data_IF_831013636474
#
_entry.id   IF_831013636474
#
_cell.length_a   1.000
_cell.length_b   1.000
_cell.length_c   1.000
_cell.angle_alpha   90.00
_cell.angle_beta   90.00
_cell.angle_gamma   90.00
#
_symmetry.space_group_name_H-M   'P 1'
#
loop_
_entity.id
_entity.type
_entity.pdbx_description
1 polymer ?
#
# COMPACT_ATOMS: atom_id res chain seq x y z
N UNK A 1 -26.07 -3.66 30.81
CA UNK A 1 -26.52 -4.00 32.29
C UNK A 1 -27.14 -2.38 32.58
N UNK A 2 -28.65 -2.33 32.94
CA UNK A 2 -29.79 -1.68 32.59
C UNK A 2 -29.31 -0.37 33.82
N UNK A 3 -28.91 0.60 33.86
CA UNK A 3 -29.17 1.69 35.49
C UNK A 3 -29.91 1.23 36.50
N UNK A 4 -29.94 1.25 37.42
CA UNK A 4 -30.81 1.50 38.38
C UNK A 4 -32.08 2.54 38.58
N UNK A 5 -32.88 2.74 38.58
CA UNK A 5 -33.84 4.18 38.79
C UNK A 5 -34.47 4.02 39.55
N UNK A 6 -33.59 5.01 40.71
CA UNK A 6 -33.85 5.36 42.18
C UNK A 6 -34.85 6.56 42.11
N UNK A 7 -35.60 7.18 41.15
CA UNK A 7 -36.44 8.24 40.70
C UNK A 7 -38.42 7.39 41.28
N UNK A 8 -38.15 6.21 40.15
CA UNK A 8 -38.92 5.10 40.56
C UNK A 8 -39.03 4.66 41.80
N UNK A 9 -38.33 3.79 42.31
CA UNK A 9 -37.82 3.39 43.28
C UNK A 9 -38.45 4.52 45.01
N UNK A 10 -38.19 5.66 44.93
CA UNK A 10 -38.75 6.65 45.78
C UNK A 10 -40.41 7.10 45.61
N UNK A 11 -40.25 7.00 44.48
CA UNK A 11 -41.84 7.04 44.07
C UNK A 11 -42.73 6.38 44.82
N UNK A 12 -42.41 4.95 44.72
CA UNK A 12 -43.46 3.61 44.84
C UNK A 12 -43.34 3.62 46.72
N UNK A 13 -42.17 4.05 47.23
CA UNK A 13 -41.95 4.05 48.75
C UNK A 13 -42.30 5.05 49.07
N UNK A 14 -42.63 6.00 48.85
CA UNK A 14 -42.96 7.32 48.99
C UNK A 14 -44.66 7.06 48.83
N UNK A 15 -45.23 6.20 48.49
CA UNK A 15 -46.44 6.06 48.39
C UNK A 15 -47.39 5.38 49.29
N UNK A 16 -48.36 6.37 49.92
CA UNK A 16 -48.99 5.87 51.31
C UNK A 16 -49.84 4.43 50.31
N UNK A 17 -50.68 4.90 49.37
CA UNK A 17 -51.40 3.38 49.12
C UNK A 17 -50.56 2.42 48.82
N UNK A 18 -49.48 2.37 48.27
CA UNK A 18 -48.16 1.30 47.85
C UNK A 18 -47.81 0.39 48.88
N UNK A 19 -47.43 1.56 50.08
CA UNK A 19 -46.93 1.11 51.24
C UNK A 19 -48.15 0.31 51.72
N UNK A 20 -49.50 0.85 51.87
CA UNK A 20 -51.14 -0.09 52.59
C UNK A 20 -51.18 -1.60 51.77
N UNK A 21 -51.02 -1.26 50.80
CA UNK A 21 -51.09 -2.51 49.77
C UNK A 21 -50.15 -3.58 50.33
N UNK A 22 -48.64 -2.92 50.09
CA UNK A 22 -47.58 -4.33 50.50
C UNK A 22 -48.12 -4.54 51.94
N UNK A 23 -48.50 -3.73 52.50
CA UNK A 23 -48.69 -4.20 54.30
C UNK A 23 -49.85 -5.21 54.51
N UNK A 24 -50.82 -5.42 53.30
CA UNK A 24 -51.67 -5.97 53.39
C UNK A 24 -53.10 -5.20 54.22
N UNK A 25 -53.00 -3.95 54.56
CA UNK A 25 -53.94 -3.00 55.35
C UNK A 25 -55.16 -3.06 54.25
N UNK A 26 -54.94 -2.59 52.69
CA UNK A 26 -55.76 -2.25 51.96
C UNK A 26 -55.77 -3.07 50.40
N UNK A 27 -56.49 -4.13 50.51
CA UNK A 27 -56.42 -5.47 49.22
C UNK A 27 -57.32 -4.50 47.70
N UNK A 28 -58.12 -3.47 48.21
CA UNK A 28 -58.76 -3.00 46.94
C UNK A 28 -58.26 -2.51 45.78
N UNK A 29 -57.41 -2.38 45.87
CA UNK A 29 -55.80 -2.16 44.86
C UNK A 29 -55.04 -2.93 44.68
N UNK A 30 -55.07 -4.32 44.71
CA UNK A 30 -54.14 -5.67 44.14
C UNK A 30 -54.09 -5.73 42.85
N UNK A 31 -55.41 -4.82 41.53
CA UNK A 31 -55.62 -5.68 40.77
C UNK A 31 -54.57 -4.01 40.13
N UNK A 32 -54.51 -3.09 40.31
CA UNK A 32 -53.81 -1.60 39.87
C UNK A 32 -52.32 -1.77 39.89
N UNK A 33 -52.05 -2.58 41.04
CA UNK A 33 -50.80 -2.59 41.70
C UNK A 33 -50.25 -4.07 40.46
N UNK A 34 -50.85 -5.00 40.32
CA UNK A 34 -50.78 -5.94 38.91
C UNK A 34 -50.36 -5.16 37.75
N UNK A 35 -51.65 -4.62 37.15
CA UNK A 35 -51.74 -3.85 36.29
C UNK A 35 -50.52 -2.86 35.90
N UNK A 36 -50.41 -2.20 37.23
CA UNK A 36 -48.95 -1.29 37.39
C UNK A 36 -47.86 -2.24 36.69
N UNK A 37 -47.26 -3.30 37.28
CA UNK A 37 -46.35 -4.47 37.45
C UNK A 37 -46.07 -4.73 35.90
N UNK A 38 -47.09 -5.03 34.89
CA UNK A 38 -47.54 -5.63 33.63
C UNK A 38 -47.05 -4.24 32.63
N UNK A 39 -47.71 -3.07 33.11
CA UNK A 39 -47.54 -2.13 31.70
C UNK A 39 -46.60 -1.27 31.78
N UNK A 40 -45.54 -1.47 33.38
CA UNK A 40 -44.02 -1.14 33.05
C UNK A 40 -43.04 -2.35 33.73
N UNK A 41 -42.81 -2.99 32.22
CA UNK A 41 -42.22 -4.05 32.54
C UNK A 41 -40.60 -3.80 32.68
N UNK A 42 -40.21 -2.63 32.40
CA UNK A 42 -38.59 -2.15 32.43
C UNK A 42 -38.27 -1.83 33.90
N UNK A 43 -39.46 -1.30 34.78
CA UNK A 43 -39.02 -1.20 36.08
C UNK A 43 -39.56 -2.19 37.12
N UNK A 44 -39.72 -3.40 36.58
CA UNK A 44 -39.80 -4.91 37.78
C UNK A 44 -38.62 -4.89 38.70
N UNK A 45 -37.83 -4.44 38.44
CA UNK A 45 -36.51 -4.54 39.67
C UNK A 45 -36.98 -3.30 40.99
N UNK A 46 -36.86 -2.40 40.26
CA UNK A 46 -37.32 -1.19 41.37
C UNK A 46 -38.61 -1.45 42.11
N UNK A 47 -39.47 -1.98 41.53
CA UNK A 47 -41.33 -2.08 42.20
C UNK A 47 -40.93 -3.73 43.18
N UNK A 48 -40.28 -4.65 42.82
CA UNK A 48 -39.75 -5.56 43.50
C UNK A 48 -38.76 -5.33 44.65
N UNK A 49 -38.06 -4.21 44.45
CA UNK A 49 -37.19 -3.87 45.48
C UNK A 49 -38.15 -3.30 46.89
N UNK A 50 -38.94 -2.37 46.08
CA UNK A 50 -39.61 -1.38 47.19
C UNK A 50 -40.60 -2.31 47.88
N UNK A 51 -41.34 -3.48 47.22
CA UNK A 51 -42.42 -4.45 48.06
C UNK A 51 -41.28 -5.07 49.04
N UNK A 52 -40.14 -5.49 48.59
CA UNK A 52 -38.89 -6.04 50.13
C UNK A 52 -39.32 -5.08 50.95
N UNK A 53 -38.33 -4.49 50.75
CA UNK A 53 -38.09 -2.71 51.65
C UNK A 53 -39.16 -2.28 52.34
N UNK A 54 -40.27 -2.42 51.81
CA UNK A 54 -41.77 -2.15 52.50
C UNK A 54 -42.36 -3.34 53.33
N UNK A 55 -41.74 -4.53 53.22
CA UNK A 55 -42.28 -5.66 53.78
C UNK A 55 -41.44 -5.50 55.04
N UNK A 56 -39.79 -5.56 54.58
CA UNK A 56 -39.08 -5.36 55.81
C UNK A 56 -39.49 -4.28 57.19
N UNK A 57 -39.81 -3.17 56.97
CA UNK A 57 -39.97 -2.10 57.29
C UNK A 57 -41.83 -2.44 58.29
N UNK A 58 -41.24 -3.40 59.37
CA UNK A 58 -42.25 -3.38 60.58
C UNK A 58 -42.56 -2.77 61.44
N UNK A 59 -42.91 -1.20 61.38
CA UNK A 59 -43.09 -0.21 62.43
C UNK A 59 -44.20 -1.12 62.82
N UNK A 60 -44.07 -1.45 64.25
CA UNK A 60 -45.20 -1.83 65.27
C UNK A 60 -45.91 -0.60 65.79
N UNK A 61 -47.17 -0.27 65.01
CA UNK A 61 -47.98 1.09 65.25
C UNK A 61 -48.55 0.76 66.80
N UNK A 62 -47.14 2.24 67.78
CA UNK A 62 -47.82 2.30 69.01
C UNK A 62 -48.21 3.89 68.86
N UNK A 63 -49.33 4.63 69.60
CA UNK A 63 -49.74 6.10 69.43
C UNK A 63 -48.32 6.66 69.85
N UNK A 64 -47.61 7.18 69.36
CA UNK A 64 -46.31 8.08 69.77
C UNK A 64 -46.95 9.49 69.54
N UNK A 65 -47.07 9.52 71.37
CA UNK A 65 -47.79 11.36 71.60
C UNK A 65 -46.70 12.12 71.09
N UNK A 66 -47.00 13.32 70.89
CA UNK A 66 -46.55 14.49 69.90
C UNK A 66 -44.92 14.57 70.94
N UNK A 67 -45.40 14.52 72.28
CA UNK A 67 -44.41 15.15 73.53
C UNK A 67 -43.19 13.72 73.16
N UNK A 68 -43.24 12.55 72.96
CA UNK A 68 -42.25 12.03 72.63
C UNK A 68 -41.49 12.09 71.83
N UNK A 69 -41.95 12.66 70.52
CA UNK A 69 -41.14 13.06 69.53
C UNK A 69 -40.50 14.44 69.52
N UNK A 70 -40.76 14.74 70.61
CA UNK A 70 -39.96 16.02 71.23
C UNK A 70 -38.88 15.76 71.65
N UNK A 71 -39.37 14.98 72.66
CA UNK A 71 -38.27 14.23 73.53
C UNK A 71 -36.96 13.63 72.90
N UNK A 72 -37.63 12.97 71.90
CA UNK A 72 -36.29 12.10 70.93
C UNK A 72 -35.60 13.24 70.50
N UNK A 73 -36.35 14.06 69.74
CA UNK A 73 -35.68 15.18 69.09
C UNK A 73 -34.69 16.76 69.78
N UNK A 74 -34.79 16.41 71.45
CA UNK A 74 -34.01 17.07 71.83
C UNK A 74 -32.59 16.11 72.08
N UNK A 75 -33.30 15.08 72.51
CA UNK A 75 -32.35 14.26 72.92
C UNK A 75 -31.06 13.64 71.81
N UNK A 76 -31.90 13.38 70.13
CA UNK A 76 -30.85 13.32 69.52
C UNK A 76 -30.34 14.07 68.78
N UNK A 77 -30.32 15.63 69.12
CA UNK A 77 -30.12 16.94 68.43
C UNK A 77 -28.86 17.36 70.10
N UNK A 78 -29.07 16.79 71.40
CA UNK A 78 -27.54 16.84 72.28
C UNK A 78 -26.72 15.54 71.66
N UNK A 79 -27.35 14.25 71.18
CA UNK A 79 -26.07 13.69 70.99
C UNK A 79 -25.55 14.18 69.86
N UNK A 80 -26.09 14.58 68.77
CA UNK A 80 -25.39 15.47 67.59
C UNK A 80 -24.17 16.20 67.93
N UNK A 81 -24.68 17.44 68.61
CA UNK A 81 -23.65 18.00 69.23
C UNK A 81 -22.70 18.11 69.71
N UNK A 82 -22.82 16.91 70.99
CA UNK A 82 -21.53 16.27 71.18
C UNK A 82 -20.84 15.14 70.54
N UNK A 83 -21.11 14.90 69.76
CA UNK A 83 -19.80 14.78 68.39
C UNK A 83 -19.23 15.72 68.13
N UNK A 84 -18.14 16.61 68.70
CA UNK A 84 -16.91 17.15 68.63
C UNK A 84 -16.87 16.69 66.80
N UNK A 85 -16.39 17.72 65.78
CA UNK A 85 -16.16 17.55 64.56
C UNK A 85 -14.76 17.29 64.60
N UNK A 86 -14.26 15.91 64.21
CA UNK A 86 -12.93 15.05 63.82
C UNK A 86 -12.34 16.28 63.60
N UNK A 87 -11.48 17.16 64.11
CA UNK A 87 -10.81 18.31 63.31
C UNK A 87 -9.63 17.55 63.39
N UNK A 88 -9.19 16.56 63.62
CA UNK A 88 -7.85 15.86 63.27
C UNK A 88 -7.92 15.50 61.81
N UNK A 89 -8.87 14.90 61.39
CA UNK A 89 -9.13 14.58 60.24
C UNK A 89 -8.96 15.41 59.02
N UNK A 90 -9.52 16.65 59.02
CA UNK A 90 -9.23 17.28 58.23
C UNK A 90 -8.02 18.09 57.79
N UNK A 91 -7.28 18.54 59.53
CA UNK A 91 -5.72 18.32 58.67
C UNK A 91 -4.71 17.78 58.32
N UNK A 92 -5.14 16.32 58.78
CA UNK A 92 -4.71 15.45 57.93
C UNK A 92 -5.07 14.58 56.56
N UNK A 93 -5.76 15.20 56.12
CA UNK A 93 -6.31 15.17 54.90
C UNK A 93 -5.53 16.66 53.92
N UNK A 94 -5.27 17.38 54.67
CA UNK A 94 -4.81 18.78 53.95
C UNK A 94 -3.31 18.68 54.00
N UNK A 95 -2.85 17.70 55.09
CA UNK A 95 -1.21 17.57 55.11
C UNK A 95 -0.80 16.47 53.84
N UNK A 96 -1.70 15.37 53.91
CA UNK A 96 -1.95 14.71 53.33
C UNK A 96 -1.59 14.67 51.74
N UNK A 97 -2.84 15.49 51.29
CA UNK A 97 -3.02 16.34 49.90
C UNK A 97 -1.81 17.03 49.38
N UNK A 98 -1.24 17.94 50.95
CA UNK A 98 0.09 18.33 49.77
C UNK A 98 1.43 17.45 49.46
N UNK A 99 1.68 16.40 50.82
CA UNK A 99 2.63 15.49 50.31
C UNK A 99 2.40 14.67 49.37
N UNK A 100 0.99 14.49 49.18
CA UNK A 100 0.65 13.38 47.52
C UNK A 100 1.31 14.36 46.59
N UNK A 101 0.93 15.98 46.38
CA UNK A 101 1.34 16.89 45.43
C UNK A 101 2.35 16.79 45.45
N UNK A 102 3.11 17.49 46.31
CA UNK A 102 4.95 16.76 46.15
C UNK A 102 5.28 15.55 45.52
N UNK A 103 4.78 14.46 45.87
CA UNK A 103 5.24 13.40 45.28
C UNK A 103 4.65 13.26 43.79
N UNK A 104 3.57 13.51 43.09
CA UNK A 104 2.79 13.63 42.32
C UNK A 104 3.46 14.31 40.87
N UNK A 105 3.89 15.88 41.07
CA UNK A 105 4.81 16.82 40.65
C UNK A 105 5.85 15.92 39.69
N UNK A 106 7.02 15.55 40.53
CA UNK A 106 8.26 15.11 39.72
C UNK A 106 7.32 13.72 39.21
N UNK A 107 6.77 12.79 39.34
CA UNK A 107 6.08 11.47 38.59
C UNK A 107 5.28 11.99 37.56
N UNK A 108 4.83 13.20 37.40
CA UNK A 108 4.13 13.61 36.14
C UNK A 108 4.81 14.40 35.41
N UNK A 109 5.69 15.21 35.90
CA UNK A 109 6.50 15.64 35.19
C UNK A 109 8.12 14.92 34.11
N UNK A 110 8.32 13.46 34.88
CA UNK A 110 8.73 12.71 34.33
C UNK A 110 8.42 11.50 33.40
N UNK A 111 6.37 11.32 33.75
CA UNK A 111 5.89 10.96 32.74
C UNK A 111 5.79 11.63 31.62
N UNK A 112 5.28 12.80 31.47
CA UNK A 112 5.54 13.71 30.69
C UNK A 112 6.96 14.01 29.61
N UNK A 113 8.01 14.06 30.18
CA UNK A 113 9.13 13.65 29.53
C UNK A 113 9.07 12.51 29.01
N UNK A 114 8.76 11.62 29.51
CA UNK A 114 9.08 10.04 28.81
C UNK A 114 8.04 9.94 27.82
N UNK A 115 6.89 10.44 28.17
CA UNK A 115 5.83 10.60 26.48
C UNK A 115 6.36 11.30 25.69
N UNK A 116 7.16 12.51 25.88
CA UNK A 116 7.31 13.55 24.72
C UNK A 116 8.79 13.02 24.20
N UNK A 117 9.76 12.32 25.31
CA UNK A 117 10.54 11.79 24.78
C UNK A 117 10.32 10.03 23.79
N UNK A 118 9.74 9.34 23.81
CA UNK A 118 9.18 8.15 22.95
C UNK A 118 7.94 8.77 22.08
N UNK A 119 7.54 10.33 21.95
CA UNK A 119 6.99 10.82 20.43
C UNK A 119 7.96 11.05 19.76
N UNK A 120 8.97 12.09 20.35
CA UNK A 120 9.94 12.40 19.32
C UNK A 120 10.89 11.04 18.88
N UNK A 121 11.11 10.10 19.27
CA UNK A 121 11.59 9.16 18.73
C UNK A 121 11.40 8.66 18.09
N UNK A 122 10.02 7.93 18.09
CA UNK A 122 9.19 7.46 17.41
C UNK A 122 8.70 8.08 16.14
N UNK A 123 8.64 9.69 15.72
CA UNK A 123 8.43 10.17 14.61
C UNK A 123 10.05 10.29 14.04
N UNK A 124 11.22 10.15 14.52
CA UNK A 124 12.13 10.25 14.35
C UNK A 124 12.70 8.84 13.50
N UNK A 125 12.61 7.74 14.25
CA UNK A 125 12.30 6.68 13.16
C UNK A 125 11.12 6.81 11.98
N UNK A 126 10.40 6.71 12.19
CA UNK A 126 9.08 7.19 11.18
C UNK A 126 9.79 8.07 10.15
N UNK A 127 10.46 9.08 10.12
CA UNK A 127 11.18 9.94 9.38
C UNK A 127 12.08 9.15 8.76
N UNK A 128 13.11 8.59 9.12
CA UNK A 128 14.32 7.52 8.84
C UNK A 128 13.77 6.60 7.71
N UNK A 129 12.71 5.85 8.27
CA UNK A 129 12.15 5.06 7.59
C UNK A 129 11.56 4.95 6.50
N UNK A 130 11.18 6.54 6.36
CA UNK A 130 10.12 7.60 4.91
C UNK A 130 11.68 7.84 4.51
N UNK A 131 12.94 8.69 4.50
CA UNK A 131 13.54 8.79 3.65
C UNK A 131 14.50 7.96 3.09
N UNK A 132 14.48 6.56 4.02
CA UNK A 132 14.73 5.26 3.42
C UNK A 132 13.86 4.89 2.08
N UNK A 133 12.60 4.79 2.50
CA UNK A 133 11.95 4.53 1.35
C UNK A 133 11.57 5.47 0.00
N UNK A 134 12.33 6.49 0.47
CA UNK A 134 12.77 7.72 -0.46
C UNK A 134 13.66 7.61 -1.48
N UNK A 135 14.94 7.18 -0.93
CA UNK A 135 16.13 7.00 -1.73
C UNK A 135 15.87 5.53 -2.89
N UNK A 136 15.98 6.15 -3.80
CA UNK A 136 16.11 5.21 -5.23
C UNK A 136 17.63 5.05 -5.72
N UNK A 137 17.32 3.62 -5.78
CA UNK A 137 18.43 2.84 -6.70
C UNK A 137 18.67 3.17 -8.22
N UNK A 138 19.46 3.52 -8.76
CA UNK A 138 19.61 3.85 -10.56
C UNK A 138 21.06 3.23 -11.20
N UNK A 139 20.05 2.11 -11.75
CA UNK A 139 21.09 1.18 -12.53
C UNK A 139 20.75 1.27 -13.86
N UNK A 140 22.39 1.22 -14.83
CA UNK A 140 22.15 1.30 -15.65
C UNK A 140 22.70 0.54 -16.84
N UNK A 141 22.44 0.03 -17.57
CA UNK A 141 23.07 -1.11 -18.11
C UNK A 141 23.46 -0.14 -19.81
N UNK A 142 25.05 -0.27 -19.75
CA UNK A 142 25.64 0.74 -20.65
C UNK A 142 25.39 0.32 -21.93
N UNK A 143 25.75 0.88 -22.98
CA UNK A 143 25.45 0.61 -24.25
C UNK A 143 26.49 -0.50 -24.72
N UNK A 144 25.92 -1.59 -25.85
CA UNK A 144 26.64 -2.99 -25.97
C UNK A 144 26.78 -4.02 -24.48
N UNK A 145 26.20 -3.59 -23.77
CA UNK A 145 26.33 -4.90 -22.26
C UNK A 145 24.83 -4.92 -21.82
N UNK A 146 24.78 -6.33 -21.09
CA UNK A 146 23.74 -6.26 -20.48
C UNK A 146 24.09 -6.90 -19.09
N UNK A 147 22.93 -6.77 -18.03
CA UNK A 147 23.32 -6.44 -16.79
C UNK A 147 21.81 -7.61 -15.81
N UNK A 148 22.67 -8.21 -14.62
CA UNK A 148 21.48 -8.66 -14.34
C UNK A 148 21.52 -8.12 -12.96
N UNK A 149 20.34 -7.68 -12.34
CA UNK A 149 19.84 -6.73 -11.15
C UNK A 149 19.01 -7.77 -10.06
N UNK A 150 19.99 -7.96 -8.89
CA UNK A 150 19.12 -8.36 -7.93
C UNK A 150 18.20 -7.27 -7.10
N UNK A 151 17.01 -7.62 -6.97
CA UNK A 151 15.83 -6.29 -6.30
C UNK A 151 15.64 -6.65 -4.98
N UNK A 152 15.29 -5.03 -4.36
CA UNK A 152 15.22 -5.72 -2.76
C UNK A 152 14.28 -7.04 -2.19
N UNK A 153 13.36 -7.69 -2.82
CA UNK A 153 12.34 -8.48 -2.28
C UNK A 153 12.67 -9.79 -3.36
N UNK A 154 13.97 -9.77 -3.86
CA UNK A 154 14.60 -11.11 -4.37
C UNK A 154 14.34 -11.33 -5.63
N UNK A 155 13.30 -10.57 -6.39
CA UNK A 155 12.76 -10.58 -7.59
C UNK A 155 14.21 -10.29 -8.54
N UNK A 156 14.57 -10.63 -9.88
CA UNK A 156 15.51 -10.83 -10.63
C UNK A 156 15.08 -9.53 -11.71
N UNK A 157 15.76 -8.78 -12.38
CA UNK A 157 15.53 -8.09 -13.81
C UNK A 157 17.06 -7.79 -14.36
N UNK A 158 16.88 -8.87 -15.40
CA UNK A 158 17.97 -8.84 -16.19
C UNK A 158 17.45 -7.27 -17.28
N UNK A 159 18.69 -6.46 -17.63
CA UNK A 159 18.22 -5.20 -18.35
C UNK A 159 19.28 -5.46 -19.58
N UNK A 160 18.72 -4.90 -20.50
CA UNK A 160 19.38 -5.24 -22.15
C UNK A 160 19.94 -3.58 -22.24
N UNK A 161 20.72 -3.59 -23.26
CA UNK A 161 21.57 -2.41 -23.65
C UNK A 161 21.41 -1.36 -24.01
N UNK A 162 21.43 -0.14 -23.23
CA UNK A 162 21.46 0.98 -23.02
C UNK A 162 19.88 1.12 -21.88
N UNK A 163 19.86 0.25 -21.43
CA UNK A 163 18.43 0.47 -20.38
C UNK A 163 18.44 0.56 -19.27
N UNK A 164 17.73 1.59 -18.69
CA UNK A 164 17.63 1.91 -17.10
C UNK A 164 16.73 1.32 -16.49
N UNK A 165 17.07 0.51 -15.15
CA UNK A 165 16.20 0.84 -14.15
C UNK A 165 16.04 1.59 -12.71
N UNK A 166 14.85 2.01 -12.07
CA UNK A 166 15.21 2.76 -11.05
C UNK A 166 14.09 2.39 -10.22
N UNK A 167 14.21 1.61 -8.71
CA UNK A 167 13.69 1.25 -7.76
C UNK A 167 14.12 2.19 -6.63
N UNK A 168 13.16 1.67 -5.63
CA UNK A 168 13.60 2.31 -3.88
C UNK A 168 14.06 0.99 -2.88
N UNK A 169 15.46 1.56 -1.95
CA UNK A 169 16.52 0.72 -1.29
C UNK A 169 15.88 -0.62 -0.62
N UNK A 170 14.72 -0.26 -0.54
CA UNK A 170 13.95 -1.18 0.34
C UNK A 170 11.71 -0.76 -0.38
N UNK A 171 11.57 -1.96 -1.14
CA UNK A 171 9.85 -1.26 -1.05
C UNK A 171 9.05 -1.32 -0.31
N UNK A 172 7.77 -0.95 -0.51
CA UNK A 172 6.89 -0.66 0.53
C UNK A 172 5.73 -1.86 0.75
N UNK A 173 5.49 -1.93 1.94
CA UNK A 173 4.41 -2.93 2.30
C UNK A 173 3.55 -3.02 1.54
N UNK A 174 2.72 -1.75 1.06
CA UNK A 174 1.85 -2.35 0.08
C UNK A 174 1.99 -2.28 -1.40
N UNK A 175 2.71 -1.63 -2.02
CA UNK A 175 3.52 -2.21 -3.61
C UNK A 175 5.04 -2.40 -3.79
N UNK A 176 5.70 -2.92 -4.53
CA UNK A 176 6.90 -2.93 -5.02
C UNK A 176 6.52 -2.38 -6.39
N UNK A 177 7.34 -1.47 -6.07
CA UNK A 177 7.57 -0.58 -7.30
C UNK A 177 8.78 -0.12 -8.52
N UNK A 178 8.66 -0.10 -10.25
CA UNK A 178 10.19 -0.01 -10.21
C UNK A 178 9.53 1.23 -11.56
N UNK A 179 10.58 1.81 -12.18
CA UNK A 179 10.52 2.83 -13.18
C UNK A 179 11.62 2.23 -14.47
N UNK A 180 11.08 1.84 -15.68
CA UNK A 180 12.08 0.85 -16.16
C UNK A 180 12.10 2.27 -17.94
N UNK A 181 13.60 2.43 -18.16
CA UNK A 181 13.85 3.05 -19.58
C UNK A 181 14.26 2.22 -20.35
N UNK A 182 14.20 1.36 -21.77
CA UNK A 182 14.42 0.66 -22.31
C UNK A 182 14.08 -0.91 -22.46
N UNK A 183 15.12 -2.16 -21.80
CA UNK A 183 14.40 -3.47 -22.48
C UNK A 183 14.68 -4.05 -21.05
N UNK A 184 13.61 -4.78 -20.08
CA UNK A 184 14.09 -5.28 -19.50
C UNK A 184 13.42 -7.14 -19.12
N UNK A 185 14.02 -8.13 -18.93
CA UNK A 185 13.22 -9.12 -18.58
C UNK A 185 12.86 -9.38 -17.08
N UNK A 186 11.70 -9.78 -16.21
CA UNK A 186 11.93 -9.95 -14.81
C UNK A 186 11.25 -11.08 -14.57
N UNK A 187 11.61 -12.15 -13.55
CA UNK A 187 11.46 -12.41 -12.95
C UNK A 187 11.28 -12.10 -11.62
N UNK A 188 9.95 -12.06 -11.04
CA UNK A 188 9.53 -11.76 -9.90
C UNK A 188 8.66 -12.40 -8.70
N UNK A 189 9.22 -12.78 -7.68
CA UNK A 189 8.91 -13.12 -6.43
C UNK A 189 7.27 -13.20 -6.54
N UNK A 190 7.23 -14.53 -6.41
CA UNK A 190 4.82 -14.77 -5.57
C UNK A 190 5.02 -13.89 -4.46
N UNK A 191 4.18 -13.10 -4.52
CA UNK A 191 3.80 -11.97 -3.03
C UNK A 191 2.31 -11.92 -3.49
N UNK A 192 1.65 -11.31 -2.24
CA UNK A 192 0.38 -10.81 -2.21
C UNK A 192 0.36 -9.14 -2.38
N UNK A 193 1.66 -8.42 -2.19
CA UNK A 193 2.00 -7.30 -2.56
C UNK A 193 2.34 -7.35 -3.74
N UNK A 194 1.23 -6.34 -4.83
CA UNK A 194 1.83 -6.35 -6.62
C UNK A 194 2.87 -5.49 -6.61
N UNK A 195 3.44 -5.92 -7.65
CA UNK A 195 4.96 -5.25 -8.27
C UNK A 195 4.55 -4.73 -9.37
N UNK A 196 4.51 -3.71 -9.54
CA UNK A 196 4.18 -2.48 -10.74
C UNK A 196 5.49 -2.04 -11.24
N UNK A 197 5.71 -2.37 -12.70
CA UNK A 197 6.96 -1.79 -13.78
C UNK A 197 5.69 -0.29 -14.33
N UNK A 198 6.90 0.92 -13.91
CA UNK A 198 6.15 1.91 -14.81
C UNK A 198 6.82 2.02 -15.86
N UNK A 199 6.71 2.90 -17.20
CA UNK A 199 7.49 2.80 -18.15
C UNK A 199 6.75 3.65 -19.29
N UNK A 200 7.21 3.56 -20.82
CA UNK A 200 6.35 5.03 -21.54
C UNK A 200 5.25 4.42 -22.00
N UNK A 201 4.67 3.63 -21.30
CA UNK A 201 3.48 2.77 -21.86
C UNK A 201 2.22 2.78 -20.70
N UNK A 202 1.99 1.83 -20.95
CA UNK A 202 0.58 0.95 -19.63
C UNK A 202 1.47 0.63 -18.49
N UNK A 203 0.73 0.98 -17.54
CA UNK A 203 1.73 0.49 -16.21
C UNK A 203 1.15 -0.44 -16.39
N UNK A 204 1.98 -1.62 -15.92
CA UNK A 204 2.41 -2.95 -15.79
C UNK A 204 2.44 -3.60 -13.99
N UNK A 205 1.20 -4.88 -13.70
CA UNK A 205 0.92 -4.97 -12.52
C UNK A 205 0.87 -6.27 -12.65
N UNK A 206 2.02 -7.11 -11.66
CA UNK A 206 2.14 -8.49 -11.59
C UNK A 206 1.93 -8.84 -10.21
N UNK A 207 2.07 -9.94 -10.05
CA UNK A 207 2.20 -10.60 -8.17
C UNK A 207 3.38 -12.02 -8.24
N UNK A 208 3.70 -12.43 -9.38
CA UNK A 208 4.81 -13.56 -9.31
C UNK A 208 4.46 -14.04 -11.09
N UNK A 209 5.57 -13.33 -12.00
CA UNK A 209 5.25 -13.53 -13.04
C UNK A 209 6.72 -13.52 -13.99
N UNK A 210 7.21 -14.07 -14.94
CA UNK A 210 8.23 -13.98 -15.93
C UNK A 210 7.80 -13.12 -17.18
N UNK A 211 8.16 -11.72 -17.47
CA UNK A 211 7.93 -11.44 -18.92
C UNK A 211 8.78 -10.38 -18.95
N UNK A 212 8.94 -10.25 -20.19
CA UNK A 212 9.74 -9.59 -20.87
C UNK A 212 8.64 -7.51 -21.37
N UNK A 213 9.40 -6.34 -20.95
CA UNK A 213 9.40 -5.38 -21.21
C UNK A 213 10.38 -4.95 -22.25
N UNK A 214 9.76 -4.13 -23.62
CA UNK A 214 10.74 -3.51 -24.16
C UNK A 214 9.89 -2.04 -24.55
N UNK A 215 10.81 -0.76 -23.50
CA UNK A 215 10.25 0.47 -23.73
C UNK A 215 11.22 1.46 -24.29
N UNK A 216 11.54 1.36 -24.87
CA UNK A 216 13.17 2.16 -25.28
C UNK A 216 12.19 3.90 -25.96
N UNK A 217 12.35 4.68 -25.57
CA UNK A 217 12.23 6.44 -25.00
C UNK A 217 12.07 6.73 -27.19
N UNK A 218 13.24 5.98 -27.76
CA UNK A 218 13.53 6.31 -29.44
C UNK A 218 12.69 5.23 -29.87
N UNK A 219 11.63 4.30 -29.64
CA UNK A 219 11.05 3.53 -30.48
C UNK A 219 9.53 3.79 -30.12
N UNK A 220 8.89 3.82 -31.63
CA UNK A 220 6.89 4.08 -31.54
C UNK A 220 6.19 3.13 -30.76
N UNK A 221 6.63 2.08 -30.39
CA UNK A 221 6.18 0.77 -29.92
C UNK A 221 6.51 0.76 -28.18
N UNK A 222 5.42 0.42 -27.49
CA UNK A 222 5.90 -0.10 -26.43
C UNK A 222 5.48 -1.96 -26.49
N UNK A 223 6.11 -3.02 -25.89
CA UNK A 223 5.67 -4.54 -25.99
C UNK A 223 6.15 -4.94 -24.54
N UNK A 224 5.11 -5.95 -24.45
CA UNK A 224 5.13 -6.82 -23.00
C UNK A 224 4.94 -7.94 -23.12
N UNK A 225 5.83 -9.10 -23.10
CA UNK A 225 5.55 -10.11 -23.43
C UNK A 225 5.82 -11.14 -22.53
N UNK A 226 5.07 -11.76 -22.27
CA UNK A 226 4.18 -12.81 -21.13
C UNK A 226 4.76 -14.13 -20.83
N UNK A 227 5.76 -14.66 -20.05
CA UNK A 227 6.24 -16.17 -20.26
C UNK A 227 5.26 -16.91 -20.12
N UNK A 228 5.55 -16.55 -18.17
CA UNK A 228 4.65 -17.32 -17.14
C UNK A 228 3.99 -16.48 -16.18
N UNK A 229 3.02 -16.94 -15.40
CA UNK A 229 1.88 -15.98 -14.01
C UNK A 229 1.07 -15.27 -15.39
N UNK A 230 0.76 -14.15 -14.49
CA UNK A 230 -0.43 -13.28 -15.32
C UNK A 230 -0.01 -11.58 -15.06
N UNK A 231 -0.25 -10.96 -16.23
CA UNK A 231 0.00 -9.59 -16.50
C UNK A 231 -1.04 -8.71 -16.59
N UNK A 232 -1.38 -7.58 -15.97
CA UNK A 232 -2.23 -6.92 -16.00
C UNK A 232 -1.68 -5.24 -16.49
N UNK A 233 -2.36 -4.68 -17.85
CA UNK A 233 -2.36 -3.53 -18.13
C UNK A 233 -3.10 -2.78 -17.97
N UNK A 234 -2.52 -1.46 -17.23
CA UNK A 234 -3.32 -0.26 -17.12
C UNK A 234 -3.13 0.66 -17.94
N UNK A 235 -4.31 1.28 -18.85
CA UNK A 235 -3.93 2.48 -19.62
C UNK A 235 -5.33 3.22 -19.59
N UNK A 236 -5.02 4.53 -18.42
CA UNK A 236 -5.75 5.44 -18.50
C UNK A 236 -7.37 4.80 -17.03
N UNK A 237 -6.69 3.41 -16.74
CA UNK A 237 -8.13 3.17 -16.01
C UNK A 237 -8.38 1.67 -16.69
N UNK A 238 -8.21 1.58 -17.78
CA UNK A 238 -8.83 0.48 -18.63
C UNK A 238 -7.73 -0.48 -18.50
N UNK A 239 -8.39 -1.84 -17.72
CA UNK A 239 -7.37 -2.55 -17.28
C UNK A 239 -7.55 -3.59 -18.41
N UNK A 240 -6.14 -4.25 -19.13
CA UNK A 240 -6.64 -5.23 -20.06
C UNK A 240 -5.66 -6.59 -19.24
N UNK A 241 -5.45 -8.22 -20.40
CA UNK A 241 -4.77 -9.15 -19.01
C UNK A 241 -4.41 -9.54 -20.47
N UNK A 242 -2.93 -10.01 -19.94
CA UNK A 242 -1.68 -11.62 -20.30
C UNK A 242 -2.08 -12.45 -19.94
N UNK A 243 -2.02 -13.52 -20.84
CA UNK A 243 -2.12 -15.15 -20.26
C UNK A 243 -0.46 -15.65 -21.29
N UNK A 244 0.19 -16.33 -20.80
CA UNK A 244 1.18 -17.22 -20.88
C UNK A 244 0.72 -17.22 -22.63
N UNK A 245 2.17 -17.00 -23.15
CA UNK A 245 2.07 -16.92 -24.96
C UNK A 245 1.58 -15.82 -25.60
N UNK A 246 1.32 -14.73 -24.89
CA UNK A 246 0.78 -13.70 -25.47
C UNK A 246 2.05 -12.33 -25.54
N UNK A 247 2.10 -11.33 -26.43
CA UNK A 247 2.68 -10.18 -25.85
C UNK A 247 1.44 -9.11 -26.17
N UNK A 248 1.41 -8.07 -25.80
CA UNK A 248 0.81 -6.56 -26.00
C UNK A 248 1.59 -5.74 -26.51
N UNK A 249 1.19 -5.07 -27.80
CA UNK A 249 1.85 -4.00 -28.51
C UNK A 249 1.10 -2.53 -27.89
N UNK A 250 2.01 -1.85 -27.50
CA UNK A 250 1.30 -0.52 -26.96
C UNK A 250 2.02 0.48 -28.53
N UNK A 251 0.84 1.13 -28.84
CA UNK A 251 1.62 2.31 -29.76
C UNK A 251 1.14 3.83 -29.12
N UNK A 252 2.67 4.61 -29.00
CA UNK A 252 2.31 5.59 -28.15
C UNK A 252 1.67 7.18 -28.98
N UNK A 253 2.10 6.89 -30.55
CA UNK A 253 1.14 8.22 -31.04
C UNK A 253 -0.55 7.91 -31.15
N UNK A 254 -1.05 6.25 -31.22
CA UNK A 254 -2.28 5.97 -31.57
C UNK A 254 -2.79 5.53 -29.89
N UNK A 255 -1.98 5.73 -28.96
CA UNK A 255 -2.53 5.11 -27.66
C UNK A 255 -3.19 4.35 -27.43
N UNK A 256 -2.82 3.00 -28.05
CA UNK A 256 -4.05 2.07 -28.59
C UNK A 256 -2.86 0.46 -27.88
N UNK A 257 -3.54 0.03 -27.32
CA UNK A 257 -3.20 -1.44 -26.84
C UNK A 257 -3.11 -2.52 -27.62
N UNK A 258 -2.72 -3.54 -28.76
CA UNK A 258 -3.23 -4.85 -29.10
C UNK A 258 -2.49 -6.16 -28.26
N UNK A 259 -3.68 -7.15 -28.26
CA UNK A 259 -2.61 -8.52 -27.71
C UNK A 259 -3.11 -9.42 -29.01
N UNK A 260 -1.78 -10.13 -28.64
CA UNK A 260 -1.26 -11.04 -30.23
C UNK A 260 -0.65 -12.53 -29.34
N UNK A 261 -1.35 -13.84 -30.05
CA UNK A 261 -0.41 -15.05 -29.31
C UNK A 261 0.49 -14.74 -30.37
N UNK A 262 1.39 -15.08 -29.54
CA UNK A 262 2.94 -15.12 -30.44
C UNK A 262 4.21 -16.57 -30.00
N UNK A 263 5.34 -16.35 -30.20
CA UNK A 263 6.56 -16.82 -29.34
C UNK A 263 6.78 -16.26 -28.82
N UNK A 264 6.54 -16.14 -27.10
CA UNK A 264 6.90 -15.29 -26.71
C UNK A 264 8.87 -15.20 -26.31
N UNK A 265 9.23 -16.65 -26.53
CA UNK A 265 10.64 -16.84 -26.88
C UNK A 265 11.44 -15.49 -27.26
N UNK A 266 11.27 -15.19 -28.55
CA UNK A 266 11.79 -14.12 -29.01
C UNK A 266 11.79 -12.63 -28.68
N UNK A 267 10.76 -12.46 -27.67
CA UNK A 267 11.11 -11.61 -26.73
C UNK A 267 12.34 -11.33 -25.71
N UNK A 268 12.87 -12.55 -25.56
CA UNK A 268 12.99 -12.83 -24.42
C UNK A 268 14.67 -13.47 -24.69
N UNK A 269 14.97 -13.95 -25.65
CA UNK A 269 16.02 -14.82 -26.46
C UNK A 269 17.29 -13.58 -26.26
N UNK A 270 17.11 -12.43 -26.35
CA UNK A 270 18.50 -11.29 -26.33
C UNK A 270 19.05 -11.51 -24.87
N UNK A 271 18.97 -12.17 -23.45
CA UNK A 271 19.30 -12.33 -22.21
C UNK A 271 20.56 -13.55 -23.08
N UNK A 272 20.34 -14.69 -23.57
CA UNK A 272 21.11 -15.54 -23.82
C UNK A 272 22.49 -15.13 -25.26
N UNK A 273 21.95 -13.47 -25.77
CA UNK A 273 22.79 -13.04 -26.73
C UNK A 273 22.28 -13.53 -28.35
N UNK A 274 20.83 -14.06 -28.21
CA UNK A 274 19.91 -14.90 -29.67
C UNK A 274 19.06 -13.52 -29.97
N UNK A 275 19.44 -13.19 -31.13
CA UNK A 275 17.59 -12.49 -31.26
C UNK A 275 17.29 -12.84 -32.32
N UNK A 276 15.79 -13.15 -32.64
CA UNK A 276 15.41 -13.90 -33.54
C UNK A 276 14.24 -12.71 -34.05
N UNK A 277 14.31 -12.66 -35.38
CA UNK A 277 13.57 -11.46 -36.05
C UNK A 277 12.57 -11.95 -37.09
N UNK A 278 10.89 -11.63 -37.01
CA UNK A 278 10.49 -12.34 -37.73
C UNK A 278 9.35 -11.28 -38.46
N UNK A 279 9.63 -10.99 -39.60
CA UNK A 279 8.88 -10.01 -40.62
C UNK A 279 9.25 -8.94 -40.27
N UNK A 280 10.63 -8.62 -39.52
CA UNK A 280 11.41 -7.32 -38.64
C UNK A 280 11.53 -6.32 -39.71
N UNK A 281 11.39 -5.12 -39.45
CA UNK A 281 11.91 -4.25 -40.44
C UNK A 281 13.42 -3.12 -40.26
N UNK A 282 14.21 -3.40 -41.75
CA UNK A 282 15.42 -3.42 -41.16
C UNK A 282 15.92 -1.96 -40.15
N UNK A 283 15.14 -0.86 -40.24
CA UNK A 283 15.19 0.17 -39.54
C UNK A 283 14.79 -0.27 -37.85
N UNK A 284 14.18 -0.99 -37.85
CA UNK A 284 14.54 -1.78 -36.12
C UNK A 284 14.99 -2.59 -35.58
N UNK A 285 15.75 -3.81 -36.91
CA UNK A 285 17.27 -4.32 -36.89
C UNK A 285 18.33 -3.78 -36.51
N UNK A 286 18.37 -2.36 -36.97
CA UNK A 286 19.40 -1.24 -37.22
C UNK A 286 19.45 -0.38 -35.67
N UNK A 287 18.43 -0.60 -35.07
CA UNK A 287 18.52 0.08 -33.97
C UNK A 287 18.89 -1.15 -32.32
N UNK A 288 18.29 -2.36 -32.89
CA UNK A 288 19.44 -3.07 -31.57
C UNK A 288 20.25 -3.33 -32.34
N UNK A 289 20.49 -3.39 -33.17
CA UNK A 289 22.42 -3.54 -33.62
C UNK A 289 23.34 -2.03 -33.24
N UNK A 290 23.02 -1.25 -33.27
CA UNK A 290 23.38 0.17 -32.39
C UNK A 290 23.67 0.42 -31.23
N UNK A 291 22.35 -0.12 -30.40
CA UNK A 291 22.01 -0.20 -29.18
C UNK A 291 23.26 -1.53 -28.41
N UNK A 292 23.05 -2.70 -29.44
CA UNK A 292 24.46 -3.83 -28.95
C UNK A 292 25.78 -3.70 -29.40
N UNK A 293 26.07 -3.44 -30.38
CA UNK A 293 27.46 -2.92 -30.60
C UNK A 293 27.80 -1.59 -30.33
N UNK A 294 27.53 -0.84 -30.17
CA UNK A 294 27.47 0.56 -29.79
C UNK A 294 28.59 1.16 -31.04
N UNK A 295 27.48 1.50 -31.72
CA UNK A 295 27.73 2.18 -33.14
C UNK A 295 26.66 2.86 -33.69
N UNK A 296 26.76 3.99 -34.19
CA UNK A 296 26.21 4.99 -35.09
C UNK A 296 25.86 4.00 -36.36
N UNK A 297 24.91 3.58 -36.71
CA UNK A 297 24.30 3.00 -38.24
C UNK A 297 23.19 4.13 -38.48
N UNK A 298 24.10 4.80 -39.68
CA UNK A 298 23.34 5.51 -40.91
C UNK A 298 22.44 5.15 -42.24
N UNK A 299 21.15 5.56 -42.22
CA UNK A 299 20.17 4.62 -42.98
C UNK A 299 20.29 6.03 -44.35
N UNK A 300 20.99 6.08 -45.42
CA UNK A 300 21.39 6.62 -46.48
C UNK A 300 19.69 7.17 -46.78
N UNK A 301 18.97 5.95 -46.78
CA UNK A 301 18.01 5.90 -48.18
C UNK A 301 16.82 5.26 -47.44
N UNK A 302 15.94 6.21 -46.60
CA UNK A 302 14.78 5.50 -45.39
C UNK A 302 14.01 4.53 -45.97
N UNK A 303 13.90 4.40 -47.44
CA UNK A 303 13.00 3.39 -48.20
C UNK A 303 13.16 1.94 -47.55
N UNK A 304 14.84 1.88 -47.55
CA UNK A 304 15.22 0.31 -47.03
C UNK A 304 14.97 -0.09 -45.66
N UNK A 305 14.70 0.98 -44.76
CA UNK A 305 14.20 1.08 -43.43
C UNK A 305 12.84 -0.24 -43.42
N UNK A 306 12.43 -0.35 -44.69
CA UNK A 306 10.95 -0.77 -44.63
C UNK A 306 10.89 -2.29 -45.03
N UNK A 307 12.33 -3.11 -45.64
CA UNK A 307 12.71 -4.39 -45.62
C UNK A 307 12.72 -5.27 -44.53
N UNK A 308 11.63 -6.30 -44.93
CA UNK A 308 11.43 -7.11 -43.42
C UNK A 308 12.45 -8.27 -43.48
N UNK A 309 12.85 -8.80 -42.42
CA UNK A 309 13.79 -9.96 -42.37
C UNK A 309 13.11 -11.11 -41.14
N UNK A 310 13.72 -12.04 -41.72
CA UNK A 310 13.19 -13.06 -41.13
C UNK A 310 14.62 -13.58 -40.50
N UNK A 311 15.13 -13.24 -39.28
CA UNK A 311 16.49 -14.07 -39.32
C UNK A 311 16.95 -14.59 -37.77
N UNK A 312 18.18 -15.52 -37.68
CA UNK A 312 17.80 -15.70 -35.75
C UNK A 312 20.23 -15.49 -36.21
N UNK A 313 20.34 -14.28 -35.08
CA UNK A 313 21.07 -13.95 -34.88
C UNK A 313 21.98 -14.69 -33.48
N UNK A 314 23.08 -14.86 -33.01
CA UNK A 314 23.69 -15.61 -32.10
C UNK A 314 25.27 -15.67 -32.05
N UNK A 315 25.28 -14.65 -31.05
CA UNK A 315 26.86 -14.30 -31.18
C UNK A 315 27.64 -14.05 -32.20
N UNK A 316 27.11 -13.76 -33.38
CA UNK A 316 27.45 -12.79 -34.74
C UNK A 316 28.43 -11.64 -34.61
N UNK A 317 29.88 -11.48 -35.05
CA UNK A 317 30.16 -10.09 -35.01
C UNK A 317 29.24 -8.88 -35.58
N UNK A 318 29.23 -7.84 -35.49
CA UNK A 318 28.61 -6.78 -36.21
C UNK A 318 28.86 -7.11 -37.85
N UNK A 319 30.20 -7.02 -38.22
CA UNK A 319 30.32 -7.52 -39.65
C UNK A 319 29.82 -8.32 -40.43
N UNK A 320 29.83 -9.66 -39.98
CA UNK A 320 28.78 -10.84 -40.04
C UNK A 320 27.41 -10.47 -40.17
N UNK A 321 26.87 -9.95 -39.32
CA UNK A 321 25.47 -9.41 -39.33
C UNK A 321 25.39 -8.61 -41.14
N UNK A 322 26.06 -7.56 -40.90
CA UNK A 322 26.18 -6.87 -41.69
C UNK A 322 26.46 -7.16 -43.10
N UNK A 323 27.21 -7.75 -43.40
CA UNK A 323 27.40 -9.21 -44.76
C UNK A 323 25.71 -9.70 -44.52
N UNK A 324 25.64 -10.85 -43.82
CA UNK A 324 24.45 -11.14 -44.27
C UNK A 324 23.15 -10.72 -44.95
N UNK A 325 23.04 -9.30 -44.08
CA UNK A 325 21.65 -8.38 -44.54
C UNK A 325 21.80 -7.89 -45.59
N UNK A 326 23.16 -7.62 -46.35
CA UNK A 326 23.74 -7.29 -47.95
C UNK A 326 23.64 -8.11 -48.59
N UNK A 327 23.55 -9.51 -48.06
CA UNK A 327 23.30 -10.82 -49.04
C UNK A 327 22.14 -10.59 -49.16
N UNK A 328 21.09 -10.61 -48.21
CA UNK A 328 19.62 -10.76 -47.73
C UNK A 328 18.75 -9.33 -49.01
N UNK A 329 19.53 -8.33 -48.93
CA UNK A 329 18.71 -7.66 -49.90
C UNK A 329 19.73 -6.77 -50.67
N UNK A 330 18.79 -5.81 -51.25
CA UNK A 330 20.19 -4.88 -52.28
C UNK A 330 20.25 -3.88 -51.66
N UNK A 331 21.11 -3.85 -50.28
CA UNK A 331 21.81 -3.09 -49.53
C UNK A 331 23.53 -3.04 -50.00
N UNK A 332 24.36 -1.88 -49.38
CA UNK A 332 25.46 -2.15 -48.98
C UNK A 332 25.90 -1.02 -47.82
N UNK A 333 26.51 -1.41 -47.08
CA UNK A 333 27.24 -0.85 -45.85
C UNK A 333 28.46 0.01 -46.05
N UNK A 334 29.53 0.76 -45.09
CA UNK A 334 30.55 1.33 -45.16
C UNK A 334 30.86 1.64 -44.13
N UNK A 335 31.89 1.09 -43.64
CA UNK A 335 32.16 1.74 -42.64
C UNK A 335 33.37 3.24 -42.35
N UNK A 336 33.28 3.82 -41.61
CA UNK A 336 34.05 4.89 -41.07
C UNK A 336 34.35 4.52 -39.54
N UNK A 337 35.52 5.15 -40.08
CA UNK A 337 36.47 4.33 -38.98
C UNK A 337 36.19 5.63 -37.88
N UNK A 338 36.43 5.12 -36.61
CA UNK A 338 36.28 6.09 -35.52
C UNK A 338 37.18 7.79 -35.13
N UNK A 339 36.61 8.36 -34.56
CA UNK A 339 37.01 9.76 -34.97
C UNK A 339 36.90 10.05 -33.49
N UNK A 340 38.69 10.49 -32.82
CA UNK A 340 38.48 11.10 -31.60
C UNK A 340 38.29 12.67 -31.72
N UNK A 341 37.25 12.60 -30.19
CA UNK A 341 36.48 13.60 -29.92
C UNK A 341 37.63 14.83 -29.81
N UNK A 342 37.49 16.26 -29.28
CA UNK A 342 38.35 16.84 -28.71
C UNK A 342 38.27 16.85 -26.74
N UNK A 343 37.83 16.02 -26.49
CA UNK A 343 37.98 15.82 -25.39
C UNK A 343 38.52 14.87 -25.04
N UNK A 344 39.40 13.82 -26.06
CA UNK A 344 40.23 12.50 -26.28
C UNK A 344 39.48 11.32 -26.00
N UNK A 345 37.97 11.50 -26.02
CA UNK A 345 37.36 10.06 -26.26
C UNK A 345 37.18 9.74 -27.26
N UNK A 346 36.87 8.42 -27.99
CA UNK A 346 36.60 7.87 -28.77
C UNK A 346 34.94 8.04 -29.08
N UNK A 347 34.80 8.54 -30.48
CA UNK A 347 33.32 8.23 -31.25
C UNK A 347 32.98 6.94 -31.33
N UNK A 348 31.34 6.24 -31.32
CA UNK A 348 31.20 5.54 -31.68
C UNK A 348 31.53 5.16 -33.05
N UNK A 349 32.00 4.02 -33.75
CA UNK A 349 32.12 3.81 -35.38
C UNK A 349 30.35 4.01 -36.25
N UNK A 350 30.86 5.01 -37.17
CA UNK A 350 30.13 5.33 -37.73
C UNK A 350 29.96 4.42 -38.90
N UNK A 351 28.77 3.75 -39.22
CA UNK A 351 28.27 2.82 -40.60
C UNK A 351 27.41 4.19 -41.36
N UNK A 352 27.52 3.51 -42.43
CA UNK A 352 26.26 4.16 -43.94
C UNK A 352 25.63 3.10 -44.40
N UNK A 353 24.72 2.83 -44.19
CA UNK A 353 23.81 1.81 -45.53
C UNK A 353 22.87 2.58 -46.14
N UNK A 354 23.59 1.96 -47.87
CA UNK A 354 22.65 2.86 -48.54
C UNK A 354 22.64 1.65 -49.81
N UNK A 355 21.54 1.64 -50.87
CA UNK A 355 21.17 0.90 -51.81
C UNK A 355 22.19 0.30 -52.92
N UNK A 356 21.99 -0.93 -52.85
CA UNK A 356 23.10 -1.34 -53.66
C UNK A 356 22.01 -1.43 -55.25
N UNK A 357 22.63 -0.38 -56.04
CA UNK A 357 21.99 -0.11 -57.30
C UNK A 357 22.07 -1.35 -58.20
N UNK A 358 23.58 -1.58 -58.14
CA UNK A 358 23.96 -3.13 -58.71
C UNK A 358 23.05 -4.02 -59.23
N UNK A 359 22.16 -4.27 -57.70
CA UNK A 359 21.21 -5.48 -57.64
C UNK A 359 20.02 -4.67 -57.42
N UNK A 360 19.68 -4.00 -58.10
CA UNK A 360 17.95 -3.33 -57.66
C UNK A 360 17.90 -3.16 -59.57
N UNK A 361 18.56 -3.53 -60.21
CA UNK A 361 18.66 -3.74 -61.93
C UNK A 361 17.78 -4.84 -62.24
N UNK A 362 18.21 -5.72 -61.34
CA UNK A 362 17.63 -7.29 -61.95
C UNK A 362 16.46 -7.88 -61.85
N UNK A 363 15.46 -7.54 -61.29
CA UNK A 363 14.27 -7.57 -61.16
C UNK A 363 12.60 -6.92 -62.03
#
# INVERSE_FOLDING_TARGET
MREWDQTIFEELISNTRFVAWVKGEDDSKSEYWNAWKTNHPLSVIEFQEAVRITQELRFRGTDVKKTDIQYLWIKTTEKINQLKPISGFRNFIFQATRVAAILLLPVMLVSVWLFYGQHNLAQKYAQLLQDKYEQNITVVAPIGARITVDLPDGSKAWLNSGSEISYPVVFNTSERRVNLSGEAYFKIQKSETPFFVSNLGPEIKVYGTEFNVNSYADEDLVTVALTEGKVSLDLNGEEEFLVPGQVSVFDKQRKNITIENTDVNTYSSWREGKYIFRETPLSAILRILQRQHNVNIQLMNPELGNYRYNATINNESLEQILQLLSLSAPIKYNYIHRELSPDGSWKPDKIEISADKTRIIKN
#
